data_IF_571211394269
#
_entry.id   IF_571211394269
#
_cell.length_a   1.000
_cell.length_b   1.000
_cell.length_c   1.000
_cell.angle_alpha   90.00
_cell.angle_beta   90.00
_cell.angle_gamma   90.00
#
_symmetry.space_group_name_H-M   'P 1'
#
loop_
_entity.id
_entity.type
_entity.pdbx_description
1 polymer ?
#
# COMPACT_ATOMS: atom_id res chain seq x y z
N UNK A 1 13.11 -9.97 -17.29
CA UNK A 1 13.57 -9.92 -16.86
C UNK A 1 14.99 -9.46 -17.18
N UNK A 2 16.02 -8.82 -17.44
CA UNK A 2 17.57 -9.44 -17.54
C UNK A 2 18.59 -9.27 -16.57
N UNK A 3 19.48 -9.52 -16.99
CA UNK A 3 20.59 -10.26 -15.88
C UNK A 3 21.70 -9.49 -16.47
N UNK A 4 22.35 -8.38 -15.98
CA UNK A 4 23.35 -7.58 -16.74
C UNK A 4 24.81 -7.67 -15.56
N UNK A 5 25.62 -8.12 -16.67
CA UNK A 5 26.73 -8.61 -15.71
C UNK A 5 27.40 -6.80 -15.71
N UNK A 6 28.73 -6.61 -14.48
CA UNK A 6 29.24 -5.46 -14.19
C UNK A 6 30.24 -5.24 -15.53
N UNK A 7 30.31 -4.13 -15.85
CA UNK A 7 30.99 -3.63 -17.14
C UNK A 7 32.35 -3.87 -16.45
N UNK A 8 33.36 -3.92 -17.45
CA UNK A 8 34.95 -3.73 -17.00
C UNK A 8 35.55 -2.70 -16.75
N UNK A 9 36.56 -2.38 -15.76
CA UNK A 9 36.86 -1.43 -14.98
C UNK A 9 35.97 -0.66 -14.29
N UNK A 10 35.15 -1.00 -14.04
CA UNK A 10 34.00 -0.13 -13.48
C UNK A 10 33.51 -0.41 -11.75
N UNK A 11 33.31 0.76 -11.43
CA UNK A 11 32.97 0.51 -9.84
C UNK A 11 31.22 -0.42 -9.64
N UNK A 12 30.28 -0.38 -10.88
CA UNK A 12 29.35 -0.98 -10.90
C UNK A 12 29.19 -2.48 -10.73
N UNK A 13 28.51 -3.16 -9.82
CA UNK A 13 27.98 -4.34 -9.44
C UNK A 13 27.31 -5.18 -10.67
N UNK A 14 26.87 -6.28 -10.00
CA UNK A 14 25.58 -6.92 -10.87
C UNK A 14 24.37 -6.14 -10.80
N UNK A 15 23.69 -5.95 -11.77
CA UNK A 15 22.37 -5.72 -12.25
C UNK A 15 21.22 -6.41 -12.85
N UNK A 16 19.87 -6.14 -11.84
CA UNK A 16 18.96 -6.97 -12.67
C UNK A 16 17.82 -5.90 -13.03
N UNK A 17 17.42 -6.12 -14.32
CA UNK A 17 16.59 -4.97 -14.68
C UNK A 17 15.04 -5.64 -15.05
N UNK A 18 14.11 -4.99 -14.32
CA UNK A 18 12.78 -5.60 -15.02
C UNK A 18 12.08 -4.93 -15.93
N UNK A 19 11.26 -5.28 -16.57
CA UNK A 19 11.17 -5.18 -17.98
C UNK A 19 9.82 -4.91 -18.12
N UNK A 20 9.21 -6.07 -17.44
CA UNK A 20 7.58 -6.03 -17.54
C UNK A 20 6.70 -4.66 -17.88
N UNK A 21 6.71 -3.94 -17.47
CA UNK A 21 6.00 -2.84 -17.06
C UNK A 21 5.52 -1.75 -18.29
N UNK A 22 4.51 -1.47 -18.45
CA UNK A 22 3.76 -0.77 -19.43
C UNK A 22 4.02 0.78 -18.94
N UNK A 23 3.99 1.42 -19.82
CA UNK A 23 4.22 3.37 -19.54
C UNK A 23 2.91 3.74 -19.30
N UNK A 24 2.89 4.95 -17.68
CA UNK A 24 1.89 5.36 -18.05
C UNK A 24 1.33 6.64 -18.66
N UNK A 25 0.04 7.41 -18.40
CA UNK A 25 -0.36 9.05 -18.92
C UNK A 25 0.53 9.86 -18.09
N UNK A 26 0.83 9.45 -16.57
CA UNK A 26 1.12 10.57 -15.79
C UNK A 26 2.79 10.20 -15.19
N UNK A 27 3.04 11.29 -14.41
CA UNK A 27 4.33 10.80 -14.11
C UNK A 27 4.32 10.15 -12.92
N UNK A 28 2.89 10.45 -12.17
CA UNK A 28 2.13 10.32 -10.98
C UNK A 28 2.65 8.79 -10.97
N UNK A 29 1.71 7.87 -11.67
CA UNK A 29 1.55 6.60 -12.14
C UNK A 29 3.22 5.87 -12.28
N UNK A 30 3.68 6.34 -13.02
CA UNK A 30 4.81 6.06 -13.24
C UNK A 30 6.02 5.48 -12.21
N UNK A 31 5.95 6.70 -11.67
CA UNK A 31 6.67 6.83 -10.05
C UNK A 31 6.22 6.14 -8.97
N UNK A 32 4.90 5.45 -8.89
CA UNK A 32 4.45 4.69 -8.24
C UNK A 32 4.86 3.08 -8.46
N UNK A 33 4.80 2.86 -10.40
CA UNK A 33 5.21 1.29 -10.33
C UNK A 33 6.85 1.54 -10.19
N UNK A 34 7.44 2.70 -10.53
CA UNK A 34 8.95 2.23 -10.02
C UNK A 34 9.50 2.26 -8.69
N UNK A 35 8.30 3.32 -8.05
CA UNK A 35 8.85 3.13 -6.41
C UNK A 35 8.84 1.73 -5.93
N UNK A 36 7.31 0.92 -6.50
CA UNK A 36 6.77 -0.18 -5.61
C UNK A 36 8.53 -1.13 -6.49
N UNK A 37 8.56 -1.10 -7.81
CA UNK A 37 9.23 -2.55 -8.30
C UNK A 37 10.65 -2.18 -7.18
N UNK A 38 11.20 -1.10 -6.93
CA UNK A 38 12.30 -0.59 -5.91
C UNK A 38 11.97 -0.93 -4.68
N UNK A 39 10.78 -0.83 -3.75
CA UNK A 39 10.41 -0.96 -2.54
C UNK A 39 10.45 -2.83 -2.18
N UNK A 40 9.83 -3.39 -3.36
CA UNK A 40 9.51 -4.41 -3.30
C UNK A 40 11.16 -6.03 -3.95
N UNK A 41 11.84 -5.32 -4.21
CA UNK A 41 12.98 -5.80 -4.55
C UNK A 41 14.21 -5.83 -3.02
N UNK A 42 14.10 -4.72 -2.16
CA UNK A 42 14.84 -4.45 -1.06
C UNK A 42 13.62 -5.51 -0.09
N UNK A 43 12.31 -5.38 -0.53
CA UNK A 43 11.74 -6.13 0.60
C UNK A 43 11.71 -7.50 0.40
N UNK A 44 11.74 -7.94 -0.63
CA UNK A 44 12.24 -9.83 -1.22
C UNK A 44 13.62 -9.82 -0.18
N UNK A 45 14.69 -9.08 -0.30
CA UNK A 45 16.12 -9.13 -0.36
C UNK A 45 15.96 -9.08 1.87
N UNK A 46 15.47 -8.22 2.14
CA UNK A 46 15.03 -7.98 3.62
C UNK A 46 14.48 -9.13 4.53
N UNK A 47 13.06 -9.25 4.05
CA UNK A 47 12.67 -10.29 4.58
C UNK A 47 13.03 -11.98 3.89
N UNK A 48 14.01 -12.19 3.33
CA UNK A 48 14.66 -13.89 2.60
C UNK A 48 13.32 -14.04 1.96
N UNK A 49 12.30 -13.30 1.05
CA UNK A 49 11.12 -14.35 0.36
C UNK A 49 11.48 -15.29 -0.56
N UNK A 50 10.95 -16.15 -0.09
CA UNK A 50 11.16 -17.34 -1.29
C UNK A 50 9.29 -17.16 -2.09
N UNK A 51 9.72 -16.83 -3.26
CA UNK A 51 8.95 -16.66 -3.91
C UNK A 51 9.24 -17.65 -5.79
N UNK A 52 9.58 -18.76 -5.55
CA UNK A 52 10.07 -19.36 -6.48
C UNK A 52 8.55 -20.22 -6.73
N UNK A 53 8.20 -20.43 -8.18
CA UNK A 53 7.51 -21.42 -8.50
C UNK A 53 8.19 -21.82 -10.01
N UNK A 54 7.99 -23.03 -10.27
CA UNK A 54 8.16 -23.49 -11.79
C UNK A 54 8.07 -22.53 -12.77
N UNK A 55 9.11 -22.54 -13.79
CA UNK A 55 9.42 -21.53 -14.62
C UNK A 55 7.84 -21.91 -15.79
N UNK A 56 7.36 -22.84 -15.96
CA UNK A 56 6.33 -23.34 -17.27
C UNK A 56 4.75 -22.68 -16.49
N UNK A 57 5.08 -22.44 -15.09
CA UNK A 57 3.71 -21.34 -14.39
C UNK A 57 3.88 -20.10 -14.50
N UNK A 58 5.43 -19.20 -14.83
CA UNK A 58 5.16 -18.64 -15.10
C UNK A 58 5.11 -17.95 -16.43
N UNK A 59 5.25 -19.16 -17.79
CA UNK A 59 4.45 -19.00 -18.80
C UNK A 59 3.44 -18.90 -18.80
N UNK A 60 2.48 -19.86 -18.20
CA UNK A 60 1.03 -19.82 -18.17
C UNK A 60 0.86 -18.54 -17.37
N UNK A 61 1.35 -17.97 -16.48
CA UNK A 61 1.24 -16.42 -16.21
C UNK A 61 0.96 -14.93 -17.20
N UNK A 62 1.98 -15.28 -18.32
CA UNK A 62 2.28 -15.04 -18.76
C UNK A 62 1.36 -14.62 -20.25
N UNK A 63 0.76 -15.86 -20.66
CA UNK A 63 -0.34 -16.24 -21.51
C UNK A 63 -1.66 -15.52 -20.88
N UNK A 64 -1.36 -15.50 -19.61
CA UNK A 64 -3.38 -15.06 -18.80
C UNK A 64 -2.59 -13.44 -18.60
N UNK A 65 -1.99 -12.77 -18.28
CA UNK A 65 -1.75 -11.31 -18.68
C UNK A 65 -2.04 -10.78 -19.60
N UNK A 66 -1.99 -10.99 -20.64
CA UNK A 66 -2.25 -10.35 -21.92
C UNK A 66 -3.70 -10.41 -22.65
N UNK A 67 -4.06 -10.96 -21.22
CA UNK A 67 -5.89 -11.10 -21.63
C UNK A 67 -6.45 -9.86 -21.23
N UNK A 68 -7.72 -9.31 -21.95
CA UNK A 68 -8.39 -8.43 -21.71
C UNK A 68 -8.90 -8.39 -20.26
N UNK A 69 -8.57 -7.21 -19.46
CA UNK A 69 -9.53 -7.35 -17.99
C UNK A 69 -8.74 -8.33 -17.11
N UNK A 70 -7.44 -8.70 -17.33
CA UNK A 70 -6.77 -9.91 -16.37
C UNK A 70 -6.63 -9.55 -15.42
N UNK A 71 -6.00 -7.96 -15.00
CA UNK A 71 -6.12 -7.46 -13.84
C UNK A 71 -7.66 -7.88 -12.64
N UNK A 72 -8.35 -8.18 -13.57
CA UNK A 72 -9.82 -8.31 -12.12
C UNK A 72 -10.52 -9.56 -12.78
N UNK A 73 -10.08 -10.53 -14.05
CA UNK A 73 -10.74 -11.43 -14.55
C UNK A 73 -10.18 -12.66 -14.23
N UNK A 74 -8.50 -12.46 -14.03
CA UNK A 74 -7.77 -13.55 -14.53
C UNK A 74 -6.94 -14.09 -12.76
N UNK A 75 -6.60 -15.32 -13.08
CA UNK A 75 -5.98 -15.68 -12.10
C UNK A 75 -4.50 -16.13 -12.29
N UNK A 76 -3.59 -15.93 -11.71
CA UNK A 76 -1.95 -16.36 -11.63
C UNK A 76 -1.31 -17.29 -10.55
N UNK A 77 -0.73 -18.20 -11.19
CA UNK A 77 0.07 -19.54 -10.42
C UNK A 77 1.21 -18.26 -9.23
N UNK A 78 0.58 -18.48 -7.95
CA UNK A 78 1.27 -17.28 -7.06
C UNK A 78 2.03 -18.46 -6.36
N UNK A 79 3.20 -18.04 -5.34
CA UNK A 79 3.97 -18.92 -3.80
C UNK A 79 3.15 -19.12 -3.10
N UNK A 80 2.61 -20.02 -2.52
CA UNK A 80 1.38 -20.43 -1.36
C UNK A 80 2.20 -19.68 0.19
N UNK A 81 1.19 -18.71 0.46
CA UNK A 81 1.94 -18.04 1.44
C UNK A 81 2.54 -18.37 2.81
N UNK A 82 2.49 -19.89 3.38
CA UNK A 82 3.07 -20.86 4.39
C UNK A 82 4.63 -21.10 3.70
N UNK A 83 4.85 -20.88 2.48
CA UNK A 83 5.94 -21.20 1.81
C UNK A 83 6.92 -20.15 1.44
N UNK A 84 6.27 -19.16 1.87
CA UNK A 84 7.11 -17.59 1.67
C UNK A 84 8.91 -17.75 2.60
N UNK A 85 8.90 -18.16 3.23
CA UNK A 85 10.12 -17.58 3.74
C UNK A 85 11.56 -19.46 3.67
N UNK A 86 12.47 -19.11 3.88
CA UNK A 86 13.11 -20.21 4.00
C UNK A 86 13.55 -20.52 5.10
N UNK A 87 13.39 -19.89 6.24
CA UNK A 87 14.00 -20.20 7.62
C UNK A 87 13.31 -21.00 8.61
N UNK A 88 12.43 -21.46 8.31
CA UNK A 88 11.30 -22.07 9.58
C UNK A 88 10.73 -21.05 10.28
N UNK A 89 10.26 -19.78 9.98
CA UNK A 89 9.75 -18.75 10.52
C UNK A 89 8.72 -18.39 9.86
N UNK A 90 7.87 -19.15 8.92
CA UNK A 90 6.65 -18.89 8.14
C UNK A 90 5.47 -18.60 9.19
N UNK A 91 5.48 -19.31 10.16
CA UNK A 91 4.56 -19.11 11.08
C UNK A 91 4.52 -17.78 11.81
N UNK A 92 5.43 -17.35 12.37
CA UNK A 92 5.30 -15.77 13.08
C UNK A 92 5.42 -14.89 12.14
N UNK A 93 6.00 -14.66 11.00
CA UNK A 93 6.30 -13.71 9.99
C UNK A 93 4.93 -13.41 9.17
N UNK A 94 4.33 -14.54 9.18
CA UNK A 94 2.74 -14.61 8.26
C UNK A 94 1.76 -14.71 9.30
N UNK A 95 2.19 -15.11 10.48
CA UNK A 95 1.16 -15.09 11.62
C UNK A 95 1.31 -13.24 11.96
N UNK A 96 2.07 -12.57 12.12
CA UNK A 96 2.67 -11.16 12.05
C UNK A 96 1.82 -10.21 11.76
N UNK A 97 2.29 -10.86 10.23
CA UNK A 97 1.61 -10.29 9.20
C UNK A 97 0.11 -10.79 9.06
N UNK A 98 -0.70 -11.80 9.12
CA UNK A 98 -2.46 -12.15 8.89
C UNK A 98 -3.02 -11.88 9.84
N UNK A 99 -2.02 -10.93 10.99
CA UNK A 99 -3.33 -10.29 12.05
C UNK A 99 -3.13 -8.90 11.55
N UNK A 100 -2.28 -8.69 10.55
CA UNK A 100 -2.67 -6.96 10.21
C UNK A 100 -3.54 -6.42 9.33
N UNK A 101 -4.52 -7.18 8.82
CA UNK A 101 -6.01 -7.08 8.65
C UNK A 101 -7.28 -7.00 9.47
N UNK A 102 -7.53 -5.39 9.61
CA UNK A 102 -8.81 -5.18 9.57
C UNK A 102 -9.01 -3.69 9.80
N UNK A 103 -8.22 -2.90 11.08
CA UNK A 103 -8.46 -2.01 12.13
C UNK A 103 -7.01 -0.65 12.18
N UNK A 104 -6.36 -1.34 12.19
CA UNK A 104 -4.94 -0.02 12.70
C UNK A 104 -5.10 0.35 11.22
N UNK A 105 -4.98 1.76 11.33
CA UNK A 105 -3.94 2.80 11.50
C UNK A 105 -2.54 3.10 11.30
N UNK A 106 -1.60 2.91 10.95
CA UNK A 106 -0.09 3.35 10.67
C UNK A 106 0.44 4.36 11.54
N UNK A 107 1.18 3.97 12.83
CA UNK A 107 1.91 5.40 13.38
C UNK A 107 3.31 4.92 13.19
N UNK A 108 3.80 6.34 12.65
CA UNK A 108 5.17 6.70 12.88
C UNK A 108 5.70 6.65 14.69
N UNK A 109 6.59 5.27 14.35
CA UNK A 109 7.42 5.52 16.30
C UNK A 109 8.48 6.17 15.80
N UNK A 110 8.52 7.32 16.97
CA UNK A 110 9.32 8.24 17.38
C UNK A 110 10.46 7.36 18.52
N UNK A 111 11.84 7.05 18.42
CA UNK A 111 12.48 6.82 19.29
C UNK A 111 12.32 8.17 20.48
N UNK A 112 12.27 7.83 21.22
CA UNK A 112 12.60 8.63 22.59
C UNK A 112 13.32 7.13 23.20
N UNK A 113 14.71 7.72 23.79
CA UNK A 113 15.58 7.00 24.77
C UNK A 113 15.13 6.97 26.06
N UNK A 114 14.40 6.01 26.78
CA UNK A 114 14.80 6.05 28.64
C UNK A 114 14.32 4.77 28.79
N UNK A 115 15.50 4.20 30.21
CA UNK A 115 15.48 2.82 31.33
C UNK A 115 14.45 2.63 31.44
N UNK A 116 14.16 1.31 31.54
CA UNK A 116 13.44 0.24 32.78
C UNK A 116 12.03 1.06 33.43
N UNK A 117 10.89 -0.05 33.18
CA UNK A 117 11.12 -1.03 33.97
C UNK A 117 9.91 -1.96 34.20
N UNK A 118 10.53 -3.31 34.28
CA UNK A 118 8.88 -4.84 34.28
C UNK A 118 8.27 -3.98 35.31
N UNK A 119 6.51 -4.23 35.02
CA UNK A 119 5.71 -4.96 35.76
C UNK A 119 4.64 -5.87 35.42
N UNK A 120 4.70 -6.65 35.80
CA UNK A 120 3.32 -7.75 35.31
C UNK A 120 2.72 -7.26 35.73
N UNK A 121 0.91 -6.82 35.38
CA UNK A 121 -0.52 -7.18 35.43
C UNK A 121 -1.30 -7.95 34.50
N UNK A 122 -1.96 -8.95 35.26
CA UNK A 122 -2.44 -9.95 34.42
C UNK A 122 -3.90 -10.00 34.64
N UNK A 123 -4.81 -10.24 33.31
CA UNK A 123 -5.87 -11.23 33.36
C UNK A 123 -6.77 -10.19 32.31
N UNK A 124 -7.00 -10.64 30.99
CA UNK A 124 -8.49 -11.62 31.06
C UNK A 124 -8.23 -12.44 29.65
N UNK A 125 -8.90 -13.51 30.08
CA UNK A 125 -8.86 -14.53 29.31
C UNK A 125 -10.13 -14.67 28.26
N UNK A 126 -9.16 -15.25 27.18
CA UNK A 126 -10.80 -15.51 25.99
C UNK A 126 -9.85 -16.91 25.09
N UNK A 127 -10.65 -18.18 25.43
CA UNK A 127 -9.88 -19.53 24.96
C UNK A 127 -9.20 -19.16 23.66
N UNK A 128 -8.30 -20.00 23.70
CA UNK A 128 -6.87 -20.12 22.63
C UNK A 128 -7.87 -21.68 22.07
N UNK A 129 -8.03 -21.71 20.91
CA UNK A 129 -8.41 -22.62 20.37
C UNK A 129 -6.78 -24.11 20.26
N UNK A 130 -6.75 -25.01 20.95
CA UNK A 130 -5.59 -25.69 20.65
C UNK A 130 -5.25 -26.13 19.79
N UNK A 131 -3.62 -26.27 19.45
CA UNK A 131 -2.93 -26.29 18.54
C UNK A 131 -2.04 -27.82 19.01
N UNK A 132 -1.81 -28.61 18.12
CA UNK A 132 -1.17 -29.69 18.44
C UNK A 132 -0.09 -29.76 18.85
N UNK A 133 0.73 -30.34 19.71
CA UNK A 133 2.28 -30.70 20.52
C UNK A 133 3.43 -30.13 19.55
N UNK A 134 4.22 -28.76 20.17
CA UNK A 134 5.39 -28.89 19.29
C UNK A 134 6.78 -29.65 20.16
N UNK A 135 6.94 -30.93 19.54
CA UNK A 135 8.01 -31.45 20.04
C UNK A 135 8.04 -32.51 18.71
N UNK A 136 8.90 -32.33 18.30
CA UNK A 136 10.06 -33.02 17.25
C UNK A 136 11.14 -32.14 16.24
N UNK A 137 12.55 -32.55 16.40
CA UNK A 137 13.22 -31.68 15.71
C UNK A 137 13.55 -32.54 14.27
N UNK A 138 12.40 -31.86 12.96
CA UNK A 138 12.09 -32.11 11.42
C UNK A 138 13.49 -32.32 11.06
N UNK A 139 14.56 -33.36 11.11
CA UNK A 139 15.34 -33.68 10.21
C UNK A 139 14.63 -34.57 9.41
N UNK A 140 14.09 -33.64 8.09
CA UNK A 140 13.08 -34.52 6.93
C UNK A 140 13.58 -33.69 5.37
N UNK A 141 14.19 -34.15 5.09
CA UNK A 141 14.56 -34.64 3.69
C UNK A 141 13.22 -34.72 3.01
N UNK A 142 12.00 -34.32 3.44
CA UNK A 142 10.44 -34.52 2.54
C UNK A 142 10.98 -33.56 1.22
N UNK A 143 11.21 -33.90 0.32
CA UNK A 143 11.20 -34.13 -0.83
C UNK A 143 9.82 -33.26 -1.26
N UNK A 144 10.01 -31.60 -0.71
CA UNK A 144 8.85 -31.11 -1.37
C UNK A 144 8.17 -31.06 -2.92
N UNK A 145 7.30 -31.75 -2.82
CA UNK A 145 7.02 -31.52 -4.44
C UNK A 145 6.40 -29.96 -5.15
N UNK A 146 7.00 -29.94 -6.32
CA UNK A 146 7.07 -28.61 -6.66
C UNK A 146 5.32 -27.73 -7.12
N UNK A 147 4.81 -29.23 -6.80
CA UNK A 147 3.39 -29.06 -8.02
C UNK A 147 2.03 -28.32 -6.45
N UNK A 148 2.71 -28.50 -4.62
CA UNK A 148 1.94 -28.27 -4.19
C UNK A 148 2.70 -27.06 -3.34
N UNK A 149 3.55 -26.58 -3.76
CA UNK A 149 4.16 -25.36 -3.83
C UNK A 149 3.71 -23.69 -4.05
N UNK A 150 2.79 -23.83 -4.83
CA UNK A 150 1.95 -22.83 -5.65
C UNK A 150 0.35 -22.74 -5.67
N UNK A 151 -0.38 -21.28 -5.73
CA UNK A 151 -1.92 -21.62 -5.84
C UNK A 151 -2.12 -20.75 -6.38
N UNK A 152 -3.34 -20.77 -7.08
CA UNK A 152 -3.83 -19.66 -8.16
C UNK A 152 -4.98 -18.79 -7.33
N UNK A 153 -4.55 -17.42 -7.73
CA UNK A 153 -4.67 -16.18 -6.71
C UNK A 153 -4.54 -15.05 -8.19
N UNK A 154 -5.70 -14.59 -7.71
CA UNK A 154 -5.97 -12.95 -8.29
C UNK A 154 -5.16 -11.95 -8.10
N UNK A 155 -4.93 -10.98 -8.78
CA UNK A 155 -4.41 -9.92 -8.84
C UNK A 155 -4.11 -8.56 -7.54
N UNK A 156 -5.52 -8.81 -7.34
CA UNK A 156 -6.07 -8.17 -6.03
C UNK A 156 -5.31 -8.85 -4.55
N UNK A 157 -5.63 -10.68 -4.81
CA UNK A 157 -5.46 -11.20 -3.77
C UNK A 157 -3.30 -11.22 -3.45
N UNK A 158 -2.80 -11.28 -4.45
CA UNK A 158 -1.50 -11.27 -4.97
C UNK A 158 -1.08 -9.78 -4.01
N UNK A 159 -1.77 -8.94 -4.80
CA UNK A 159 -1.34 -7.01 -4.27
C UNK A 159 -1.43 -7.03 -2.68
N UNK A 160 -2.55 -7.38 -2.41
CA UNK A 160 -3.29 -6.70 -1.54
C UNK A 160 -3.44 -7.33 -0.12
N UNK A 161 -3.61 -9.06 -0.61
CA UNK A 161 -3.47 -10.04 0.45
C UNK A 161 -4.60 -10.63 0.36
N UNK A 162 -4.23 -11.98 0.88
CA UNK A 162 -5.70 -13.00 1.19
C UNK A 162 -5.82 -13.52 2.53
N UNK A 163 -6.69 -14.61 2.61
CA UNK A 163 -6.35 -15.43 4.19
C UNK A 163 -5.18 -15.84 4.46
N UNK A 164 -4.71 -16.24 3.33
CA UNK A 164 -3.33 -17.07 3.42
C UNK A 164 -2.23 -16.44 3.53
N UNK A 165 -2.08 -15.30 2.62
CA UNK A 165 -0.89 -14.46 2.16
C UNK A 165 -1.45 -13.28 2.23
N UNK A 166 -0.41 -12.47 3.00
CA UNK A 166 -0.63 -10.49 3.89
C UNK A 166 -0.77 -10.19 2.52
N UNK A 167 -0.05 -10.41 1.04
CA UNK A 167 -0.12 -9.64 0.10
C UNK A 167 1.51 -8.89 -0.10
N UNK A 168 1.76 -8.17 -1.15
CA UNK A 168 3.22 -7.57 -1.65
C UNK A 168 2.72 -6.25 -1.05
N UNK A 169 1.85 -5.96 -0.98
CA UNK A 169 1.72 -3.81 -0.66
C UNK A 169 1.84 -3.72 0.69
N UNK A 170 1.26 -4.82 1.58
CA UNK A 170 1.48 -4.88 2.52
C UNK A 170 2.68 -5.53 3.65
N UNK A 171 3.40 -6.22 2.69
CA UNK A 171 4.71 -6.19 2.86
C UNK A 171 6.10 -5.43 2.74
N UNK A 172 5.41 -4.37 1.73
CA UNK A 172 6.28 -3.25 1.37
C UNK A 172 5.85 -2.06 2.55
N UNK A 173 4.57 -2.00 2.84
CA UNK A 173 4.47 -0.92 3.83
C UNK A 173 5.28 -1.40 5.38
N UNK A 174 5.03 -2.59 5.27
CA UNK A 174 6.22 -3.66 6.78
C UNK A 174 7.25 -2.91 6.66
N UNK A 175 8.21 -2.94 5.36
CA UNK A 175 9.22 -2.71 4.88
C UNK A 175 9.73 -0.91 5.35
N UNK A 176 8.51 -0.43 4.48
CA UNK A 176 8.96 0.97 4.58
C UNK A 176 8.95 1.73 5.99
N UNK A 177 7.94 1.03 6.92
CA UNK A 177 7.58 1.14 8.49
C UNK A 177 8.98 0.81 9.21
N UNK A 178 9.58 -0.22 8.71
CA UNK A 178 11.04 -0.28 9.48
C UNK A 178 12.17 0.30 9.27
N UNK A 179 12.42 0.55 8.18
CA UNK A 179 13.60 1.62 7.69
C UNK A 179 13.18 3.05 8.22
N UNK A 180 12.12 3.42 7.88
CA UNK A 180 11.74 4.76 8.64
C UNK A 180 12.20 5.45 7.31
N UNK A 181 12.00 7.03 7.68
CA UNK A 181 12.35 7.81 6.53
C UNK A 181 11.68 9.17 7.04
N UNK A 182 12.09 10.28 6.22
CA UNK A 182 11.54 11.68 6.06
C UNK A 182 9.85 11.37 6.37
N UNK A 183 9.12 12.18 7.15
CA UNK A 183 7.66 11.65 7.15
C UNK A 183 6.97 12.73 5.61
N UNK A 184 7.03 13.38 4.56
CA UNK A 184 6.57 13.73 3.47
C UNK A 184 6.57 12.85 2.80
N UNK A 185 8.00 11.97 2.26
CA UNK A 185 8.46 10.69 1.51
C UNK A 185 7.68 9.78 1.93
N UNK A 186 7.38 9.30 3.04
CA UNK A 186 7.00 7.73 3.57
C UNK A 186 5.37 8.47 3.27
N UNK A 187 4.78 9.32 3.37
CA UNK A 187 3.34 10.06 3.11
C UNK A 187 3.45 9.51 1.73
N UNK A 188 4.37 10.11 0.72
CA UNK A 188 4.40 10.19 -0.88
C UNK A 188 3.99 8.94 -1.26
N UNK A 189 5.09 7.70 -0.20
CA UNK A 189 5.31 6.40 -1.16
C UNK A 189 4.03 5.58 -0.58
N UNK A 190 3.21 5.80 0.74
CA UNK A 190 1.85 5.51 0.68
C UNK A 190 0.84 5.68 0.21
N UNK A 191 1.03 7.23 -0.49
CA UNK A 191 -0.18 7.34 -1.69
C UNK A 191 -0.04 5.96 -3.28
N UNK A 192 1.48 6.45 -3.22
CA UNK A 192 2.41 5.42 -4.16
C UNK A 192 1.08 3.66 -4.43
N UNK A 193 1.50 3.32 -2.97
CA UNK A 193 0.92 1.83 -2.50
C UNK A 193 -0.77 1.97 -2.79
N UNK A 194 -0.87 3.27 -2.02
CA UNK A 194 -2.69 3.35 -2.31
C UNK A 194 -3.35 3.30 -3.47
N UNK A 195 -2.83 3.96 -4.75
CA UNK A 195 -3.23 4.02 -5.59
C UNK A 195 -2.89 2.62 -6.62
N UNK A 196 -2.03 1.93 -6.06
CA UNK A 196 -1.54 0.28 -6.69
C UNK A 196 -2.28 -0.46 -6.35
N UNK A 197 -2.85 -0.29 -4.56
CA UNK A 197 -3.81 -1.00 -4.31
C UNK A 197 -5.41 -1.17 -4.77
N UNK A 198 -5.47 0.25 -5.25
CA UNK A 198 -6.93 0.48 -5.83
C UNK A 198 -7.26 -0.07 -7.25
N UNK A 199 -5.86 0.05 -8.55
CA UNK A 199 -5.33 -0.49 -9.57
C UNK A 199 -5.90 -2.15 -8.91
N UNK A 200 -5.24 -3.04 -8.02
CA UNK A 200 -5.44 -4.08 -8.25
C UNK A 200 -6.49 -4.33 -7.83
N UNK A 201 -7.22 -3.93 -6.92
CA UNK A 201 -8.50 -4.27 -6.64
C UNK A 201 -9.91 -3.91 -7.36
N UNK A 202 -9.49 -2.75 -8.20
CA UNK A 202 -10.20 -2.50 -9.57
C UNK A 202 -10.98 -1.69 -9.44
N UNK A 203 -10.88 -0.71 -7.87
CA UNK A 203 -11.13 0.39 -7.48
C UNK A 203 -10.95 1.73 -8.21
N UNK A 204 -10.12 1.57 -9.18
CA UNK A 204 -9.15 2.60 -10.32
C UNK A 204 -8.69 1.61 -11.69
N UNK A 205 -9.31 1.90 -12.56
CA UNK A 205 -9.01 1.76 -13.92
C UNK A 205 -7.73 1.37 -14.20
N UNK A 206 -7.34 0.19 -14.89
CA UNK A 206 -6.10 0.40 -15.49
C UNK A 206 -5.87 1.24 -17.36
N UNK A 207 -5.18 1.56 -17.35
CA UNK A 207 -4.75 3.18 -18.74
C UNK A 207 -5.87 1.95 -20.03
N UNK A 208 -5.48 0.94 -20.18
CA UNK A 208 -5.96 -0.23 -21.00
C UNK A 208 -7.28 0.04 -20.84
N UNK A 209 -7.92 -0.35 -20.09
CA UNK A 209 -9.28 -0.35 -20.09
C UNK A 209 -10.03 1.12 -19.64
N UNK A 210 -9.48 1.94 -19.48
CA UNK A 210 -9.83 3.55 -19.41
C UNK A 210 -10.13 3.95 -21.14
N UNK A 211 -8.61 3.94 -22.00
CA UNK A 211 -8.96 4.13 -23.20
C UNK A 211 -10.09 2.88 -24.25
N UNK A 212 -10.09 1.89 -23.64
CA UNK A 212 -11.62 1.10 -24.40
C UNK A 212 -12.47 1.68 -23.35
N UNK A 213 -12.84 2.05 -22.42
CA UNK A 213 -14.25 2.44 -22.28
C UNK A 213 -14.26 4.02 -22.73
N UNK A 214 -13.37 5.03 -22.99
CA UNK A 214 -13.56 5.84 -24.14
C UNK A 214 -13.95 5.84 -25.35
N UNK A 215 -13.20 4.72 -26.23
CA UNK A 215 -13.43 4.49 -27.24
C UNK A 215 -14.93 3.79 -27.66
N UNK A 216 -15.33 3.03 -26.11
CA UNK A 216 -16.67 2.68 -26.54
C UNK A 216 -18.05 3.42 -26.24
N UNK A 217 -17.51 4.21 -25.46
CA UNK A 217 -18.38 5.78 -25.14
C UNK A 217 -18.52 6.56 -26.54
N UNK A 218 -17.58 6.84 -27.61
CA UNK A 218 -17.26 7.67 -28.16
C UNK A 218 -18.55 8.00 -29.64
N UNK A 219 -19.55 8.62 -29.72
CA UNK A 219 -20.26 8.81 -30.25
C UNK A 219 -20.46 8.17 -32.12
N UNK A 220 -19.22 8.13 -32.65
CA UNK A 220 -18.54 7.68 -33.97
C UNK A 220 -18.16 6.52 -33.41
N UNK A 221 -18.25 5.63 -32.37
CA UNK A 221 -17.87 4.34 -32.58
C UNK A 221 -19.41 2.78 -32.68
N UNK A 222 -18.64 2.34 -33.63
CA UNK A 222 -20.00 1.42 -34.55
C UNK A 222 -19.94 0.09 -33.69
N UNK A 223 -19.30 0.06 -32.97
CA UNK A 223 -19.25 -1.69 -31.92
C UNK A 223 -18.82 -2.28 -33.06
N UNK A 224 -17.79 -2.35 -33.98
CA UNK A 224 -17.20 -3.09 -34.97
C UNK A 224 -15.80 -3.20 -34.65
N UNK A 225 -15.05 -2.69 -33.57
CA UNK A 225 -14.13 -2.59 -33.40
C UNK A 225 -12.92 -2.11 -34.47
N UNK A 226 -13.31 -1.11 -35.10
CA UNK A 226 -12.64 -0.46 -35.62
C UNK A 226 -12.49 1.63 -35.10
N UNK A 227 -11.04 1.71 -34.93
CA UNK A 227 -11.26 2.99 -34.18
C UNK A 227 -10.77 4.30 -35.69
N UNK A 228 -11.48 4.71 -35.88
CA UNK A 228 -11.48 6.08 -36.77
C UNK A 228 -10.55 6.81 -36.50
N UNK A 229 -9.63 7.67 -37.57
CA UNK A 229 -8.83 8.76 -36.92
C UNK A 229 -9.66 10.45 -36.22
N UNK A 230 -11.45 10.09 -36.31
CA UNK A 230 -11.74 10.74 -35.62
C UNK A 230 -11.28 10.61 -33.76
N UNK A 231 -11.95 9.24 -33.37
CA UNK A 231 -11.83 8.50 -32.28
C UNK A 231 -10.43 8.88 -31.77
N UNK A 232 -9.77 8.10 -32.51
CA UNK A 232 -8.09 8.55 -32.19
C UNK A 232 -7.47 9.81 -31.90
N UNK A 233 -7.87 10.80 -32.55
CA UNK A 233 -7.65 12.11 -32.39
C UNK A 233 -8.18 12.31 -31.15
N UNK A 234 -9.54 12.30 -30.90
CA UNK A 234 -10.42 12.64 -29.59
C UNK A 234 -9.55 12.17 -28.72
N UNK A 235 -9.53 10.77 -28.46
CA UNK A 235 -8.83 10.00 -27.49
C UNK A 235 -7.20 10.42 -27.17
N UNK A 236 -6.20 10.76 -27.91
CA UNK A 236 -4.73 11.77 -28.00
C UNK A 236 -4.92 13.05 -27.49
N UNK A 237 -5.95 13.59 -27.60
CA UNK A 237 -6.67 15.05 -27.50
C UNK A 237 -6.33 14.73 -25.76
N UNK A 238 -7.57 13.98 -25.10
CA UNK A 238 -7.73 13.58 -23.54
C UNK A 238 -6.52 13.01 -23.15
N UNK A 239 -5.88 12.12 -23.47
CA UNK A 239 -4.34 11.21 -23.04
C UNK A 239 -3.84 12.61 -22.91
N UNK A 240 -3.64 13.64 -23.51
CA UNK A 240 -2.64 14.78 -23.53
C UNK A 240 -3.18 15.65 -22.32
N UNK A 241 -4.14 16.30 -22.52
CA UNK A 241 -4.69 16.53 -21.21
C UNK A 241 -4.12 16.25 -19.75
N UNK A 242 -4.53 14.70 -19.69
CA UNK A 242 -4.46 14.34 -18.67
C UNK A 242 -2.78 14.03 -18.21
N UNK A 243 -1.79 13.59 -19.33
CA UNK A 243 -0.07 14.30 -18.76
C UNK A 243 -0.13 15.87 -18.58
N UNK A 244 -0.41 16.25 -19.41
CA UNK A 244 -0.79 17.88 -18.83
C UNK A 244 -1.40 18.21 -16.93
N UNK A 245 -2.20 17.47 -16.88
CA UNK A 245 -2.55 17.80 -15.78
C UNK A 245 -4.10 18.64 -15.72
N UNK A 246 -4.42 18.65 -17.07
CA UNK A 246 -5.86 19.72 -17.18
C UNK A 246 -6.67 18.77 -17.20
N UNK A 247 -6.70 17.38 -17.42
CA UNK A 247 -8.12 16.56 -17.06
C UNK A 247 -7.22 15.54 -16.04
N UNK A 248 -8.56 15.39 -15.12
CA UNK A 248 -8.17 14.02 -14.12
C UNK A 248 -9.41 13.60 -13.59
N UNK A 249 -9.44 12.35 -14.75
CA UNK A 249 -10.44 11.22 -14.97
C UNK A 249 -10.93 10.58 -12.76
N UNK A 250 -11.64 10.70 -12.72
CA UNK A 250 -11.49 9.93 -11.29
C UNK A 250 -11.54 8.43 -11.38
N UNK A 251 -11.84 8.08 -12.35
CA UNK A 251 -12.16 6.20 -12.41
C UNK A 251 -10.40 6.07 -12.98
N UNK A 252 -9.65 6.52 -13.36
CA UNK A 252 -8.51 6.59 -13.76
C UNK A 252 -7.36 6.99 -12.82
N UNK A 253 -7.62 8.03 -11.69
CA UNK A 253 -6.47 8.74 -11.14
C UNK A 253 -7.32 8.95 -9.87
N UNK A 254 -6.38 9.38 -8.91
CA UNK A 254 -6.94 9.08 -7.12
C UNK A 254 -7.45 10.58 -7.48
N UNK A 255 -7.83 11.42 -6.18
CA UNK A 255 -8.16 12.85 -5.94
C UNK A 255 -7.14 13.51 -5.53
N UNK A 256 -7.24 14.77 -6.17
CA UNK A 256 -5.81 15.52 -5.15
C UNK A 256 -5.82 15.85 -3.90
N UNK A 257 -7.30 16.12 -3.72
CA UNK A 257 -7.75 16.44 -2.54
C UNK A 257 -6.72 15.59 -1.01
N UNK A 258 -6.70 14.23 -1.01
CA UNK A 258 -5.86 13.66 -0.17
C UNK A 258 -4.57 14.43 0.47
N UNK A 259 -4.13 15.25 -0.03
CA UNK A 259 -2.91 15.88 0.29
C UNK A 259 -2.91 17.47 0.31
N UNK A 260 -3.94 18.32 1.16
CA UNK A 260 -4.01 19.34 1.60
C UNK A 260 -3.56 18.63 3.21
N UNK A 261 -1.75 18.69 3.59
CA UNK A 261 -1.64 19.31 4.93
C UNK A 261 -2.07 20.45 5.00
N UNK A 262 -3.59 20.73 5.75
CA UNK A 262 -3.92 22.07 5.62
C UNK A 262 -3.58 22.29 7.57
N UNK A 263 -2.75 22.79 7.91
CA UNK A 263 -1.69 23.17 9.11
C UNK A 263 -3.25 23.83 10.21
N UNK A 264 -3.63 22.67 10.75
CA UNK A 264 -4.93 23.01 11.94
C UNK A 264 -5.97 21.68 11.61
N UNK A 265 -6.00 21.13 10.54
CA UNK A 265 -6.72 19.74 10.32
C UNK A 265 -6.25 18.41 10.88
N UNK A 266 -6.91 17.46 11.84
CA UNK A 266 -6.21 16.17 12.03
C UNK A 266 -5.86 15.31 11.15
N UNK A 267 -4.59 15.03 11.43
CA UNK A 267 -3.78 13.39 10.68
C UNK A 267 -5.14 12.77 9.48
N UNK A 268 -5.13 12.75 8.52
CA UNK A 268 -5.32 11.20 7.99
C UNK A 268 -5.37 10.28 8.48
N UNK A 269 -4.58 10.41 9.20
CA UNK A 269 -3.84 8.90 10.33
C UNK A 269 -4.76 9.14 11.34
N UNK A 270 -5.82 9.69 11.87
CA UNK A 270 -6.60 9.70 13.19
C UNK A 270 -6.18 8.75 14.04
N UNK A 271 -6.23 7.19 14.09
CA UNK A 271 -5.65 6.80 14.98
C UNK A 271 -4.51 6.04 15.76
N UNK A 272 -3.92 6.62 14.74
CA UNK A 272 -2.19 6.34 15.20
C UNK A 272 -1.23 6.86 14.31
N UNK A 273 -1.12 8.47 15.04
CA UNK A 273 0.20 9.27 14.54
C UNK A 273 0.72 9.76 15.73
N UNK A 274 1.55 9.26 16.56
CA UNK A 274 2.45 9.50 17.64
C UNK A 274 2.65 10.94 17.43
N UNK A 275 3.24 11.50 16.20
CA UNK A 275 3.54 12.68 16.58
C UNK A 275 2.07 14.41 16.71
N UNK A 276 1.43 13.35 16.03
CA UNK A 276 -0.58 14.06 16.60
C UNK A 276 -0.82 13.87 17.66
N UNK A 277 -0.78 13.07 18.17
CA UNK A 277 -0.91 12.44 19.38
C UNK A 277 -0.39 13.35 21.11
N UNK A 278 0.06 14.29 20.97
CA UNK A 278 0.61 15.18 21.94
C UNK A 278 -0.78 15.97 22.46
N UNK A 279 -1.40 14.91 23.58
CA UNK A 279 -2.67 15.57 24.14
C UNK A 279 -2.56 17.39 24.95
N UNK A 280 -3.43 17.48 24.10
CA UNK A 280 -3.59 19.10 24.45
C UNK A 280 -4.72 18.89 25.53
N UNK A 281 -4.69 18.21 26.59
CA UNK A 281 -5.28 18.37 27.51
C UNK A 281 -5.58 20.36 28.61
N UNK A 282 -6.78 20.79 28.08
CA UNK A 282 -6.36 22.07 27.96
C UNK A 282 -6.43 22.32 29.91
N UNK A 283 -5.68 22.79 30.03
CA UNK A 283 -5.48 23.08 31.60
C UNK A 283 -6.89 23.89 32.08
N UNK A 284 -7.56 22.74 32.97
CA UNK A 284 -8.77 22.99 33.68
C UNK A 284 -8.27 24.26 34.38
N UNK A 285 -8.89 25.82 33.91
CA UNK A 285 -8.92 26.70 34.99
C UNK A 285 -10.40 26.59 36.08
N UNK A 286 -9.46 26.61 37.04
CA UNK A 286 -10.33 26.30 38.44
C UNK A 286 -11.10 27.45 38.49
N UNK A 287 -12.32 27.18 38.37
CA UNK A 287 -13.01 28.45 38.89
C UNK A 287 -14.38 27.78 39.68
N UNK A 288 -14.88 27.64 40.63
CA UNK A 288 -15.86 27.48 41.64
C UNK A 288 -16.67 28.41 41.49
N UNK A 289 -18.13 28.00 41.13
CA UNK A 289 -19.21 28.43 41.58
C UNK A 289 -19.78 28.85 43.18
N UNK A 290 -20.50 30.17 42.89
CA UNK A 290 -21.20 30.07 44.30
C UNK A 290 -21.98 31.69 44.41
N UNK A 291 -22.77 32.06 43.87
CA UNK A 291 -24.08 32.65 44.26
C UNK A 291 -24.19 33.76 44.08
N UNK A 292 -25.11 34.90 43.56
CA UNK A 292 -25.11 36.31 43.52
C UNK A 292 -26.25 36.82 44.81
N UNK A 293 -26.04 37.55 45.82
CA UNK A 293 -26.70 38.13 46.16
C UNK A 293 -26.56 40.12 46.29
N UNK A 294 -27.82 40.92 46.30
CA UNK A 294 -27.39 42.23 45.90
C UNK A 294 -26.87 43.33 45.98
N UNK A 295 -27.17 44.24 45.00
CA UNK A 295 -26.93 45.48 45.05
C UNK A 295 -25.93 46.31 44.72
N UNK A 296 -26.93 47.57 43.37
CA UNK A 296 -27.11 48.87 43.58
C UNK A 296 -26.02 49.86 42.81
N UNK A 297 -25.92 50.22 41.64
CA UNK A 297 -25.82 50.96 41.15
C UNK A 297 -24.99 52.08 40.53
N UNK A 298 -24.38 53.02 39.88
CA UNK A 298 -23.52 52.81 38.44
C UNK A 298 -22.34 54.08 38.55
N UNK A 299 -22.18 53.72 37.01
CA UNK A 299 -21.06 54.80 36.52
C UNK A 299 -19.86 54.88 35.81
N UNK A 300 -20.39 54.92 34.59
CA UNK A 300 -19.40 55.72 33.58
C UNK A 300 -18.12 55.64 33.56
N UNK A 301 -17.03 55.58 32.57
CA UNK A 301 -17.44 56.11 31.35
C UNK A 301 -15.91 55.66 30.79
N UNK A 302 -15.38 55.81 28.99
CA UNK A 302 -14.79 56.21 28.33
C UNK A 302 -13.78 54.97 28.46
N UNK A 303 -13.28 54.13 27.39
CA UNK A 303 -13.11 54.29 26.01
C UNK A 303 -11.98 54.38 25.43
N UNK A 304 -11.98 54.02 24.35
CA UNK A 304 -10.40 53.69 23.16
C UNK A 304 -9.79 52.73 23.06
N UNK A 305 -9.79 52.41 21.61
CA UNK A 305 -8.32 51.57 21.01
C UNK A 305 -7.67 51.35 21.82
N UNK A 306 -6.55 50.40 21.17
CA UNK A 306 -6.52 49.83 19.71
C UNK A 306 -6.62 47.67 20.08
#
# INVERSE_FOLDING_TARGET
>A
MRFKPPPLNSSIGWRVEFRPLELQLTDFENAAFVTFVLLISRTILRLKLNLLIPISKVDENMRSAVKRDAVLQQQFYFRRGYLLSTDGSPTELTLACSKFRRTRSYSIIQNQTEHQNISDDSTQTVNCCKLPDAHSPVSDNSEVNPEDTYVLMSISEIMNGSPTFPGLIPLVRHYVHVIGGDPAVVCLVHRYLDFLERRASGDLMTTAAWMRSRIRAHPDYHFDSHVSQTINSDLMQECCAITRGELRPPELLPSVSECTVSTGKPCYLRFSCRQCCVDHSPVKSTDSSANPTAAIVPGANDGRYC
#
